data_IF_443804785293
#
_entry.id   IF_443804785293
#
_cell.length_a   1.000
_cell.length_b   1.000
_cell.length_c   1.000
_cell.angle_alpha   90.00
_cell.angle_beta   90.00
_cell.angle_gamma   90.00
#
_symmetry.space_group_name_H-M   'P 1'
#
loop_
_entity.id
_entity.type
_entity.pdbx_description
1 polymer ?
#
# COMPACT_ATOMS: atom_id res chain seq x y z
N UNK A 1 4.93 34.15 2.43
CA UNK A 1 4.81 33.34 1.53
C UNK A 1 6.72 32.59 1.21
N UNK A 2 7.18 31.31 1.95
CA UNK A 2 8.01 30.68 1.92
C UNK A 2 7.99 29.55 0.24
N UNK A 3 8.42 29.75 0.07
CA UNK A 3 8.83 29.09 -1.45
C UNK A 3 9.75 27.60 -1.01
N UNK A 4 9.24 27.17 -0.77
CA UNK A 4 9.69 25.44 -1.07
C UNK A 4 10.57 25.06 -2.26
N UNK A 5 11.80 25.11 -2.30
CA UNK A 5 12.67 24.44 -3.45
C UNK A 5 12.60 22.81 -3.38
N UNK A 6 11.76 22.32 -4.17
CA UNK A 6 12.40 21.01 -4.31
C UNK A 6 13.26 20.37 -4.72
N UNK A 7 14.10 19.45 -4.62
CA UNK A 7 15.32 19.26 -5.11
C UNK A 7 15.50 18.91 -6.42
N UNK A 8 15.97 18.80 -7.69
CA UNK A 8 16.12 18.44 -8.79
C UNK A 8 16.53 16.88 -8.88
N UNK A 9 16.12 16.34 -9.70
CA UNK A 9 16.61 15.06 -9.83
C UNK A 9 17.53 14.89 -11.06
N UNK A 10 18.49 15.14 -11.14
CA UNK A 10 18.94 15.18 -12.68
C UNK A 10 19.26 14.29 -13.05
N UNK A 11 19.12 13.25 -14.44
CA UNK A 11 19.30 12.58 -15.11
C UNK A 11 20.43 12.38 -15.97
N UNK A 12 21.74 11.95 -15.72
CA UNK A 12 22.95 12.02 -17.17
C UNK A 12 22.81 11.00 -17.72
N UNK A 13 22.22 11.36 -18.80
CA UNK A 13 22.71 10.16 -20.11
C UNK A 13 24.22 9.46 -20.11
N UNK A 14 24.00 8.85 -21.21
CA UNK A 14 25.29 7.83 -21.64
C UNK A 14 26.28 8.52 -22.81
N UNK A 15 26.00 9.56 -22.52
CA UNK A 15 26.99 10.67 -23.34
C UNK A 15 27.40 11.89 -22.23
N UNK A 16 26.83 11.98 -21.34
CA UNK A 16 27.03 13.11 -20.15
C UNK A 16 26.76 14.63 -20.87
N UNK A 17 25.46 14.45 -21.36
CA UNK A 17 24.67 15.63 -21.86
C UNK A 17 23.59 15.92 -20.86
N UNK A 18 23.52 17.39 -19.97
CA UNK A 18 21.98 17.33 -19.20
C UNK A 18 21.49 18.21 -20.22
N UNK A 19 20.29 17.16 -20.23
CA UNK A 19 19.29 17.28 -20.72
C UNK A 19 18.45 17.69 -19.80
N UNK A 20 17.49 18.85 -20.03
CA UNK A 20 16.34 19.87 -19.48
C UNK A 20 15.13 19.08 -19.77
N UNK A 21 14.93 18.46 -18.51
CA UNK A 21 13.15 17.54 -18.88
C UNK A 21 12.52 18.64 -18.44
N UNK A 22 11.71 19.45 -19.48
CA UNK A 22 11.02 20.47 -19.17
C UNK A 22 9.37 19.25 -18.58
N UNK A 23 9.13 19.96 -17.08
CA UNK A 23 7.39 19.32 -17.19
C UNK A 23 6.53 19.60 -18.17
N UNK A 24 6.15 18.28 -18.92
CA UNK A 24 5.30 18.38 -19.41
C UNK A 24 3.93 19.10 -18.95
N UNK A 25 3.60 19.89 -19.45
CA UNK A 25 2.21 20.72 -18.90
C UNK A 25 1.04 19.96 -19.58
N UNK A 26 0.41 19.01 -18.48
CA UNK A 26 -0.78 18.61 -18.79
C UNK A 26 -1.71 19.51 -18.72
N UNK A 27 -2.72 20.39 -19.53
CA UNK A 27 -3.57 21.30 -20.02
C UNK A 27 -4.69 20.80 -19.34
N UNK A 28 -4.55 21.69 -17.59
CA UNK A 28 -5.62 20.79 -16.59
C UNK A 28 -7.00 21.55 -17.27
N UNK A 29 -7.60 22.09 -18.61
CA UNK A 29 -8.36 23.07 -19.08
C UNK A 29 -9.60 21.62 -19.54
N UNK A 30 -9.85 20.34 -19.01
CA UNK A 30 -10.39 19.76 -19.56
C UNK A 30 -11.27 18.78 -18.57
N UNK A 31 -11.40 19.34 -17.18
CA UNK A 31 -12.48 19.28 -16.84
C UNK A 31 -13.29 20.16 -16.21
N UNK A 32 -14.56 20.09 -16.23
CA UNK A 32 -15.50 20.84 -16.35
C UNK A 32 -15.79 21.51 -14.83
N UNK A 33 -15.79 22.89 -14.46
CA UNK A 33 -15.98 22.84 -13.45
C UNK A 33 -16.96 22.70 -11.92
N UNK A 34 -18.14 21.62 -12.61
CA UNK A 34 -19.44 21.11 -12.18
C UNK A 34 -19.47 20.41 -11.12
N UNK A 35 -18.34 19.13 -10.99
CA UNK A 35 -17.80 18.44 -9.78
C UNK A 35 -17.09 18.78 -8.53
N UNK A 36 -17.05 20.25 -8.33
CA UNK A 36 -16.48 20.61 -7.41
C UNK A 36 -17.29 20.43 -5.70
N UNK A 37 -18.69 20.78 -6.33
CA UNK A 37 -19.34 21.71 -4.91
C UNK A 37 -20.30 19.91 -4.39
N UNK A 38 -20.07 18.93 -3.71
CA UNK A 38 -19.90 18.77 -2.38
C UNK A 38 -19.20 18.03 -1.71
N UNK A 39 -18.04 17.47 -1.92
CA UNK A 39 -16.73 17.27 -0.88
C UNK A 39 -16.39 18.16 -0.16
N UNK A 40 -17.25 18.38 1.27
CA UNK A 40 -16.51 18.75 1.98
C UNK A 40 -15.44 18.36 2.88
N UNK A 41 -14.64 18.30 2.38
CA UNK A 41 -12.53 18.56 2.70
C UNK A 41 -12.74 19.18 4.56
N UNK A 42 -13.64 19.74 4.26
CA UNK A 42 -13.49 20.53 5.97
C UNK A 42 -14.40 20.01 7.21
N UNK A 43 -15.15 18.94 6.72
CA UNK A 43 -15.70 17.75 8.08
C UNK A 43 -14.74 16.73 8.38
N UNK A 44 -13.60 16.51 8.34
CA UNK A 44 -12.46 15.54 8.60
C UNK A 44 -12.01 16.54 9.26
N UNK A 45 -11.00 17.46 9.27
CA UNK A 45 -10.04 17.78 9.92
C UNK A 45 -10.23 18.79 11.05
N UNK A 46 -11.50 19.51 11.13
CA UNK A 46 -12.09 19.66 12.27
C UNK A 46 -11.83 18.72 13.68
N UNK A 47 -11.94 17.35 13.13
CA UNK A 47 -12.55 16.39 14.39
C UNK A 47 -11.39 16.26 15.40
N UNK A 48 -10.08 16.44 14.71
CA UNK A 48 -8.47 15.93 14.95
C UNK A 48 -8.08 17.22 15.97
N UNK A 49 -8.44 18.45 15.48
CA UNK A 49 -8.01 19.76 16.34
C UNK A 49 -8.36 19.48 17.39
N UNK A 50 -9.04 18.72 18.21
CA UNK A 50 -10.02 19.03 19.57
C UNK A 50 -9.25 17.79 20.43
N UNK A 51 -8.53 17.11 20.39
CA UNK A 51 -8.01 16.33 21.82
C UNK A 51 -6.27 16.29 21.98
N UNK A 52 -6.16 17.70 21.65
CA UNK A 52 -4.29 17.47 22.55
C UNK A 52 -4.53 18.36 23.44
N UNK A 53 -5.07 18.27 24.61
CA UNK A 53 -4.78 19.21 25.68
C UNK A 53 -3.30 18.37 26.25
N UNK A 54 -2.14 19.61 26.64
CA UNK A 54 -1.31 19.17 27.28
C UNK A 54 -1.29 18.19 28.59
N UNK A 55 -0.94 16.81 28.75
CA UNK A 55 -0.87 16.50 30.59
C UNK A 55 0.60 17.35 30.89
N UNK A 56 0.44 18.03 31.70
CA UNK A 56 2.01 18.92 32.56
C UNK A 56 2.11 17.56 33.59
N UNK A 57 3.52 16.73 33.39
CA UNK A 57 4.44 16.37 33.79
C UNK A 57 5.59 16.72 34.36
N UNK A 58 5.53 17.32 35.47
CA UNK A 58 6.99 18.09 36.22
C UNK A 58 6.74 16.74 37.27
N UNK A 59 7.63 16.00 37.30
CA UNK A 59 7.96 15.04 37.96
C UNK A 59 9.32 14.50 38.07
N UNK A 60 10.50 15.15 38.54
CA UNK A 60 11.90 14.88 38.67
C UNK A 60 12.00 13.45 39.88
N UNK A 61 13.25 12.58 39.56
CA UNK A 61 13.56 12.22 40.45
C UNK A 61 14.97 11.45 40.33
N UNK A 62 16.27 12.00 40.68
CA UNK A 62 16.93 11.17 41.03
C UNK A 62 18.22 10.53 39.97
N UNK A 63 19.31 11.23 39.87
CA UNK A 63 20.43 10.20 39.70
C UNK A 63 20.88 8.88 40.64
N UNK A 64 20.81 7.55 40.03
CA UNK A 64 21.83 7.15 40.94
C UNK A 64 22.36 6.00 40.35
N UNK A 65 24.08 6.45 41.12
CA UNK A 65 25.51 5.87 39.48
C UNK A 65 25.26 3.98 40.42
N UNK A 66 24.94 2.91 39.98
CA UNK A 66 25.76 1.85 40.14
C UNK A 66 26.56 1.32 38.55
N UNK A 67 27.65 0.97 39.28
CA UNK A 67 28.98 0.16 38.65
C UNK A 67 28.85 -1.60 39.11
N UNK A 68 28.66 -1.90 38.19
CA UNK A 68 29.65 -2.88 37.79
C UNK A 68 29.68 -4.08 36.62
N UNK A 69 30.75 -3.88 36.13
CA UNK A 69 31.10 -4.59 34.82
C UNK A 69 32.10 -6.08 35.60
N UNK A 70 31.12 -7.29 34.92
CA UNK A 70 31.89 -8.54 35.43
C UNK A 70 32.91 -8.87 34.57
N UNK A 71 34.19 -9.12 35.19
CA UNK A 71 34.95 -9.98 34.05
C UNK A 71 35.13 -11.48 33.64
N UNK A 72 35.35 -11.04 32.45
CA UNK A 72 34.97 -12.65 31.54
C UNK A 72 35.35 -14.26 32.37
N UNK A 73 34.74 -14.84 32.10
CA UNK A 73 34.91 -16.69 31.76
C UNK A 73 34.46 -16.78 30.57
N UNK A 74 35.82 -17.80 30.05
CA UNK A 74 35.69 -18.53 29.05
C UNK A 74 35.23 -19.91 29.21
N UNK A 75 34.47 -20.62 28.56
CA UNK A 75 33.96 -21.88 28.67
C UNK A 75 33.52 -22.74 27.59
N UNK A 76 34.08 -23.65 26.87
CA UNK A 76 34.67 -24.74 26.29
C UNK A 76 33.82 -25.05 25.09
N UNK A 77 34.60 -24.67 23.91
CA UNK A 77 33.96 -25.75 22.34
C UNK A 77 33.67 -26.87 22.77
N UNK A 78 32.26 -27.25 22.86
CA UNK A 78 31.77 -28.81 22.67
C UNK A 78 31.29 -29.06 21.15
N UNK A 79 31.75 -29.66 20.19
CA UNK A 79 31.53 -29.89 18.92
C UNK A 79 29.69 -31.29 18.98
N UNK A 80 28.94 -30.75 19.65
CA UNK A 80 27.76 -31.74 19.52
C UNK A 80 27.24 -31.56 18.01
N UNK A 81 27.65 -32.44 16.82
CA UNK A 81 26.74 -32.76 15.85
C UNK A 81 25.45 -33.42 15.55
N UNK A 82 24.66 -32.13 16.06
CA UNK A 82 22.95 -32.70 16.30
C UNK A 82 23.00 -32.57 14.75
N UNK A 83 22.26 -33.86 14.38
CA UNK A 83 21.93 -34.36 12.69
C UNK A 83 20.48 -34.05 12.82
N UNK A 84 20.01 -32.68 12.59
CA UNK A 84 18.69 -32.57 12.64
C UNK A 84 18.15 -32.80 11.34
N UNK A 85 17.68 -34.10 11.09
CA UNK A 85 16.40 -34.79 10.37
C UNK A 85 14.98 -33.84 10.05
N UNK A 86 15.43 -32.45 9.28
CA UNK A 86 14.04 -31.79 9.43
C UNK A 86 13.48 -32.09 7.94
N UNK A 87 12.33 -33.27 7.90
CA UNK A 87 11.89 -33.33 6.89
C UNK A 87 11.05 -31.75 6.29
N UNK A 88 11.56 -31.60 5.18
CA UNK A 88 10.88 -29.50 4.82
C UNK A 88 9.72 -30.60 4.10
N UNK A 89 8.71 -30.38 4.79
CA UNK A 89 7.33 -29.82 4.41
C UNK A 89 7.57 -29.10 2.79
N UNK A 90 7.91 -29.31 1.67
CA UNK A 90 7.41 -28.10 0.59
C UNK A 90 5.61 -27.92 0.56
N UNK A 91 5.04 -27.12 0.96
CA UNK A 91 3.67 -26.94 0.93
C UNK A 91 3.43 -26.17 -0.23
N UNK A 92 2.80 -27.61 -1.29
CA UNK A 92 2.49 -27.27 -2.66
C UNK A 92 2.12 -25.49 -3.03
N UNK A 93 2.55 -24.63 -3.77
CA UNK A 93 2.07 -23.32 -3.81
C UNK A 93 1.15 -23.56 -4.60
N UNK A 94 -0.56 -22.77 -3.61
CA UNK A 94 -1.74 -22.66 -3.53
C UNK A 94 -1.53 -22.00 -5.23
N UNK A 95 -2.04 -22.67 -6.02
CA UNK A 95 -2.20 -22.03 -7.69
C UNK A 95 -2.88 -20.75 -7.28
N UNK A 96 -2.48 -19.62 -7.81
CA UNK A 96 -2.95 -18.32 -7.85
C UNK A 96 -4.62 -18.44 -8.53
N UNK A 97 -5.12 -19.20 -7.52
CA UNK A 97 -6.64 -18.83 -7.91
C UNK A 97 -7.25 -17.43 -8.52
N UNK A 98 -7.22 -16.78 -9.50
CA UNK A 98 -8.09 -15.86 -9.59
C UNK A 98 -9.04 -14.83 -8.41
N UNK A 99 -9.09 -14.65 -7.43
CA UNK A 99 -10.23 -14.26 -6.65
C UNK A 99 -11.00 -13.00 -7.30
N UNK A 100 -11.19 -13.62 -8.22
CA UNK A 100 -12.48 -12.46 -8.43
C UNK A 100 -14.28 -12.57 -7.74
N UNK A 101 -14.40 -11.72 -7.52
CA UNK A 101 -16.32 -12.15 -7.23
C UNK A 101 -17.12 -10.71 -7.12
N UNK A 102 -18.73 -11.35 -7.19
CA UNK A 102 -19.74 -10.23 -7.94
C UNK A 102 -20.43 -10.35 -6.27
N UNK A 103 -20.98 -9.32 -6.32
CA UNK A 103 -21.61 -8.74 -5.18
C UNK A 103 -22.89 -7.91 -5.40
N UNK A 104 -23.78 -7.98 -5.39
CA UNK A 104 -25.27 -7.44 -5.65
C UNK A 104 -26.21 -7.18 -4.20
N UNK A 105 -26.16 -5.36 -4.48
CA UNK A 105 -26.71 -4.44 -3.18
C UNK A 105 -27.61 -3.50 -4.25
N UNK A 106 -28.70 -3.46 -2.59
CA UNK A 106 -29.25 -2.30 -3.09
C UNK A 106 -28.97 -1.30 -2.00
N UNK A 107 -28.50 -0.20 -2.29
CA UNK A 107 -28.67 0.44 -1.58
C UNK A 107 -29.22 1.54 -1.07
N UNK A 108 -30.43 1.38 -1.21
CA UNK A 108 -31.85 2.10 -1.01
C UNK A 108 -31.85 3.82 -1.10
N UNK A 109 -31.12 4.53 -1.98
CA UNK A 109 -30.98 5.95 -1.92
C UNK A 109 -30.02 6.22 -0.89
N UNK A 110 -29.30 5.33 0.37
CA UNK A 110 -27.97 5.85 0.82
C UNK A 110 -26.71 5.88 0.24
N UNK A 111 -25.66 6.43 0.94
CA UNK A 111 -23.94 6.09 0.71
C UNK A 111 -24.21 4.69 0.78
N UNK A 112 -23.12 4.20 -0.36
CA UNK A 112 -22.94 2.46 -0.15
C UNK A 112 -21.33 2.48 1.27
N UNK A 113 -21.06 3.66 1.93
CA UNK A 113 -20.02 3.36 2.86
C UNK A 113 -18.90 2.91 2.07
N UNK A 114 -18.53 3.20 1.30
CA UNK A 114 -16.81 2.71 0.60
C UNK A 114 -15.91 3.94 0.30
N UNK A 115 -14.66 3.82 0.68
CA UNK A 115 -13.57 5.01 0.35
C UNK A 115 -12.84 3.96 -0.28
N UNK A 116 -12.21 4.69 -1.27
CA UNK A 116 -11.01 4.35 -2.46
C UNK A 116 -9.77 5.20 -2.25
N UNK A 117 -9.03 4.67 -2.55
CA UNK A 117 -7.27 5.34 -2.73
C UNK A 117 -7.25 6.12 -4.04
N UNK A 118 -7.14 7.47 -3.75
CA UNK A 118 -6.86 8.30 -4.98
C UNK A 118 -5.41 8.41 -5.31
N UNK A 119 -4.45 7.55 -4.91
CA UNK A 119 -3.09 7.59 -5.08
C UNK A 119 -3.39 7.36 -7.00
N UNK A 120 -3.90 5.75 -7.45
CA UNK A 120 -4.28 5.57 -8.85
C UNK A 120 -5.50 5.87 -9.51
N UNK A 121 -5.79 6.86 -10.11
CA UNK A 121 -7.37 7.00 -10.97
C UNK A 121 -7.58 6.05 -11.59
N UNK A 122 -6.71 4.95 -12.03
CA UNK A 122 -6.96 3.94 -12.82
C UNK A 122 -7.52 2.66 -12.23
N UNK A 123 -6.83 2.87 -10.81
CA UNK A 123 -7.48 1.47 -9.98
C UNK A 123 -8.34 1.89 -8.94
N UNK A 124 -9.19 1.23 -8.84
CA UNK A 124 -10.32 1.41 -7.79
C UNK A 124 -10.08 0.60 -6.45
N UNK A 125 -9.24 1.02 -5.66
CA UNK A 125 -8.57 0.49 -4.77
C UNK A 125 -9.58 0.49 -3.49
N UNK A 126 -9.93 -0.52 -2.61
CA UNK A 126 -10.78 0.09 -1.73
C UNK A 126 -9.63 0.39 -0.41
N UNK A 127 -9.82 1.66 0.36
CA UNK A 127 -9.20 1.95 1.29
C UNK A 127 -10.07 1.82 2.60
N UNK A 128 -11.10 1.24 2.66
CA UNK A 128 -11.89 1.22 3.73
C UNK A 128 -13.17 1.36 3.53
N UNK A 129 -13.68 0.81 4.86
CA UNK A 129 -15.68 0.41 4.48
C UNK A 129 -16.13 1.69 6.21
N UNK A 130 -17.21 1.93 5.59
CA UNK A 130 -17.87 2.42 6.77
C UNK A 130 -19.11 1.47 7.04
N UNK A 131 -18.70 1.90 9.13
CA UNK A 131 -19.84 0.46 9.75
C UNK A 131 -21.18 1.23 9.45
N UNK A 132 -22.45 0.74 9.52
CA UNK A 132 -23.58 0.97 9.63
C UNK A 132 -24.11 1.24 7.90
N UNK A 133 -23.55 1.23 7.15
CA UNK A 133 -23.73 1.32 5.97
C UNK A 133 -24.42 0.14 4.74
N UNK A 134 -24.78 0.61 3.73
CA UNK A 134 -25.37 -0.68 2.91
C UNK A 134 -24.05 -1.84 2.64
N UNK A 135 -23.14 -1.28 2.13
CA UNK A 135 -21.77 -2.25 2.18
C UNK A 135 -21.90 -3.35 3.00
N UNK A 136 -21.51 -2.83 4.62
CA UNK A 136 -21.14 -3.23 5.89
C UNK A 136 -22.61 -3.77 6.28
N UNK A 137 -23.49 -3.73 6.26
CA UNK A 137 -25.13 -4.08 6.48
C UNK A 137 -24.87 -5.79 5.72
N UNK A 138 -24.34 -5.58 4.43
CA UNK A 138 -24.60 -6.71 2.94
C UNK A 138 -23.38 -7.46 3.40
N UNK A 139 -21.34 -7.07 4.06
CA UNK A 139 -21.05 -8.01 4.84
C UNK A 139 -20.95 -8.63 5.81
N UNK A 140 -22.37 -8.48 6.77
CA UNK A 140 -22.63 -9.49 7.68
C UNK A 140 -23.36 -10.48 7.57
N UNK A 141 -23.90 -10.23 5.91
CA UNK A 141 -24.98 -11.53 5.93
C UNK A 141 -24.37 -12.32 4.87
N UNK A 142 -23.49 -12.17 4.19
CA UNK A 142 -22.87 -13.09 3.03
C UNK A 142 -22.32 -13.86 3.58
N UNK A 143 -21.44 -14.82 2.77
CA UNK A 143 -20.38 -16.16 3.28
C UNK A 143 -19.22 -14.34 3.46
N UNK A 144 -18.23 -15.65 4.17
CA UNK A 144 -16.91 -14.86 4.75
C UNK A 144 -16.20 -14.38 3.37
N UNK A 145 -15.94 -15.16 2.22
CA UNK A 145 -15.15 -15.63 0.95
C UNK A 145 -15.71 -14.27 0.02
N UNK A 146 -16.90 -13.81 -0.01
CA UNK A 146 -18.00 -12.90 -0.57
C UNK A 146 -17.82 -11.53 0.30
N UNK A 147 -17.54 -11.39 1.84
CA UNK A 147 -17.15 -9.75 1.74
C UNK A 147 -16.70 -9.41 1.36
N UNK A 148 -16.77 -8.30 1.26
CA UNK A 148 -15.96 -6.94 1.05
C UNK A 148 -14.85 -6.44 1.65
N UNK A 149 -13.63 -6.23 1.65
CA UNK A 149 -12.32 -6.34 2.17
C UNK A 149 -11.83 -4.80 2.13
N UNK A 150 -11.02 -4.23 3.25
CA UNK A 150 -9.95 -3.80 2.90
C UNK A 150 -8.72 -3.63 1.34
N UNK A 151 -8.43 -3.05 0.40
CA UNK A 151 -8.08 -3.78 -0.42
C UNK A 151 -8.13 -4.63 -1.59
N UNK A 152 -9.60 -4.68 -1.44
CA UNK A 152 -9.86 -5.43 -2.17
C UNK A 152 -10.16 -4.19 -4.02
N UNK A 153 -9.84 -4.94 -5.06
CA UNK A 153 -10.08 -3.42 -5.92
C UNK A 153 -11.29 -4.17 -6.87
N UNK A 154 -12.00 -2.60 -6.92
CA UNK A 154 -13.48 -2.43 -7.82
C UNK A 154 -13.05 -2.83 -9.30
N UNK A 155 -13.34 -3.69 -9.90
CA UNK A 155 -13.23 -4.05 -11.76
C UNK A 155 -14.29 -3.45 -12.37
N UNK A 156 -15.69 -3.58 -12.00
CA UNK A 156 -16.61 -2.83 -12.54
C UNK A 156 -17.87 -3.11 -11.72
N UNK A 157 -18.52 -2.22 -12.22
CA UNK A 157 -20.23 -1.18 -11.70
C UNK A 157 -20.86 -2.12 -12.75
N UNK A 158 -22.05 -2.42 -12.45
CA UNK A 158 -22.94 -2.90 -13.71
C UNK A 158 -22.40 -3.42 -15.28
N UNK A 159 -21.66 -4.11 -14.90
CA UNK A 159 -20.39 -4.28 -16.35
C UNK A 159 -19.89 -3.24 -16.75
N UNK A 160 -19.53 -1.99 -15.96
CA UNK A 160 -19.38 -1.02 -16.79
C UNK A 160 -17.70 -0.63 -16.43
N UNK A 161 -16.87 -1.04 -16.77
CA UNK A 161 -14.98 -1.09 -16.29
C UNK A 161 -14.98 1.01 -16.89
N UNK A 162 -13.67 1.14 -16.15
CA UNK A 162 -13.63 2.14 -16.22
C UNK A 162 -12.12 2.95 -15.30
N UNK A 163 -11.88 4.39 -15.33
CA UNK A 163 -11.44 4.95 -14.13
C UNK A 163 -12.34 5.16 -13.15
N UNK A 164 -11.77 5.24 -11.98
CA UNK A 164 -12.54 5.57 -10.79
C UNK A 164 -13.62 7.03 -11.01
N UNK A 165 -13.81 7.53 -11.04
CA UNK A 165 -14.11 8.52 -11.37
C UNK A 165 -15.50 8.72 -12.42
N UNK A 166 -15.54 7.30 -12.99
CA UNK A 166 -16.50 6.58 -14.23
C UNK A 166 -17.45 5.97 -13.23
N UNK A 167 -16.84 4.70 -12.39
CA UNK A 167 -17.31 3.83 -11.74
C UNK A 167 -18.22 4.67 -10.82
N UNK A 168 -17.33 5.41 -9.77
CA UNK A 168 -18.40 6.44 -8.72
C UNK A 168 -19.35 6.84 -9.34
N UNK A 169 -19.31 7.50 -10.27
CA UNK A 169 -20.96 7.88 -11.12
C UNK A 169 -21.55 6.92 -11.36
N UNK A 170 -20.95 5.59 -11.72
CA UNK A 170 -22.35 4.68 -11.96
C UNK A 170 -23.05 4.22 -10.99
N UNK A 171 -21.99 3.97 -9.62
CA UNK A 171 -22.77 3.74 -8.27
C UNK A 171 -23.41 4.73 -7.42
N UNK A 172 -23.34 5.75 -8.43
CA UNK A 172 -24.25 7.32 -7.64
C UNK A 172 -25.56 7.16 -8.38
N UNK A 173 -25.30 6.76 -9.85
CA UNK A 173 -26.76 6.64 -10.10
C UNK A 173 -27.51 5.68 -10.41
N UNK A 174 -27.53 4.45 -10.20
CA UNK A 174 -27.80 3.11 -10.57
C UNK A 174 -28.06 2.67 -9.05
N UNK A 175 -29.51 2.09 -9.47
CA UNK A 175 -29.87 0.70 -8.31
C UNK A 175 -30.65 -0.13 -8.90
N UNK A 176 -30.93 -0.98 -8.73
CA UNK A 176 -29.42 -1.93 -7.77
C UNK A 176 -27.96 -2.06 -8.60
N UNK A 177 -26.75 -2.20 -7.39
CA UNK A 177 -25.43 -2.06 -7.69
C UNK A 177 -25.24 -3.52 -7.97
N UNK A 178 -23.87 -4.23 -9.12
CA UNK A 178 -23.51 -5.15 -9.13
C UNK A 178 -22.45 -5.17 -9.13
N UNK A 179 -21.51 -5.27 -8.47
CA UNK A 179 -19.91 -4.86 -8.23
C UNK A 179 -19.30 -6.54 -8.36
N UNK A 180 -18.16 -6.02 -9.18
CA UNK A 180 -17.21 -6.83 -9.68
C UNK A 180 -15.79 -6.79 -9.05
N UNK A 181 -15.41 -7.70 -7.92
CA UNK A 181 -14.74 -6.86 -7.25
C UNK A 181 -13.01 -8.42 -7.64
N UNK A 182 -12.01 -7.92 -7.14
CA UNK A 182 -10.79 -8.69 -7.15
C UNK A 182 -10.11 -8.63 -5.67
N UNK A 183 -9.84 -9.76 -5.34
CA UNK A 183 -9.22 -9.89 -3.92
C UNK A 183 -7.53 -9.86 -4.31
N UNK A 184 -6.55 -9.29 -3.82
CA UNK A 184 -5.15 -9.48 -4.00
C UNK A 184 -4.60 -10.47 -3.05
N UNK A 185 -3.28 -11.06 -3.76
CA UNK A 185 -2.79 -12.25 -2.75
C UNK A 185 -1.68 -10.69 -2.22
N UNK A 186 -1.29 -11.84 -0.55
CA UNK A 186 -0.60 -11.24 -0.10
C UNK A 186 1.14 -12.05 -0.51
N UNK A 187 1.83 -11.04 -0.62
CA UNK A 187 3.29 -12.11 -1.06
C UNK A 187 4.29 -11.08 -0.17
N UNK A 188 5.27 -12.48 0.15
CA UNK A 188 6.69 -11.83 1.03
C UNK A 188 7.61 -12.11 0.22
N UNK A 189 8.58 -10.83 0.36
CA UNK A 189 9.82 -10.76 -0.85
C UNK A 189 10.52 -10.72 0.54
N UNK A 190 11.78 -11.25 0.51
CA UNK A 190 12.65 -11.17 1.07
C UNK A 190 14.61 -11.32 -0.29
N UNK A 191 14.69 -9.96 -0.12
CA UNK A 191 16.02 -9.98 -0.62
C UNK A 191 17.08 -9.15 0.00
N UNK A 192 18.28 -8.98 -0.89
CA UNK A 192 19.70 -8.39 -0.41
C UNK A 192 19.72 -7.41 -1.53
N UNK A 193 19.56 -5.97 -1.47
CA UNK A 193 20.32 -5.27 -2.13
C UNK A 193 21.39 -5.48 -2.10
N UNK A 194 21.91 -5.30 -3.29
CA UNK A 194 23.33 -5.18 -4.39
C UNK A 194 23.19 -4.08 -4.97
N UNK A 195 22.55 -3.83 -5.81
CA UNK A 195 22.14 -2.77 -6.32
C UNK A 195 20.86 -1.56 -6.21
N UNK A 196 20.55 -0.78 -7.50
CA UNK A 196 19.27 -0.60 -7.48
C UNK A 196 18.19 -1.09 -7.49
N UNK A 197 17.02 -1.38 -6.67
CA UNK A 197 15.85 -2.61 -6.60
C UNK A 197 15.72 -2.62 -8.20
N UNK A 198 15.47 -1.30 -9.09
CA UNK A 198 14.49 -1.51 -10.09
C UNK A 198 13.16 -1.33 -10.18
N UNK A 199 12.60 -0.57 -9.13
CA UNK A 199 11.38 -0.08 -9.13
C UNK A 199 11.19 1.36 -9.35
N UNK A 200 10.10 1.91 -9.86
CA UNK A 200 9.60 3.17 -10.39
C UNK A 200 8.34 2.99 -9.35
N UNK A 201 8.33 3.76 -8.02
CA UNK A 201 7.08 3.78 -7.11
C UNK A 201 6.53 5.19 -6.81
N UNK A 202 5.45 5.37 -6.52
CA UNK A 202 4.52 6.63 -6.26
C UNK A 202 3.62 6.17 -5.07
N UNK A 203 3.45 7.23 -4.36
CA UNK A 203 3.26 7.52 -3.19
C UNK A 203 2.53 8.41 -2.11
N UNK A 204 1.37 8.35 -1.47
CA UNK A 204 1.12 10.06 -0.87
C UNK A 204 1.06 9.71 0.84
N UNK A 205 1.06 10.31 1.76
CA UNK A 205 0.89 10.08 2.92
C UNK A 205 -0.65 9.22 3.19
N UNK A 206 -1.28 9.47 2.86
CA UNK A 206 -2.44 9.09 2.57
C UNK A 206 -3.34 7.77 2.39
N UNK A 207 -2.28 6.91 0.74
CA UNK A 207 -2.50 5.81 0.15
C UNK A 207 -2.42 4.90 1.15
N UNK A 208 -2.71 3.81 0.74
CA UNK A 208 -2.78 2.32 1.19
C UNK A 208 -1.30 1.72 0.40
N UNK A 209 -0.24 1.82 1.38
CA UNK A 209 1.37 1.31 0.97
C UNK A 209 1.44 2.37 -0.14
N UNK A 210 2.92 1.78 -1.15
CA UNK A 210 3.40 2.60 -1.98
C UNK A 210 2.96 2.09 -3.22
N UNK A 211 2.68 2.39 -4.27
CA UNK A 211 2.49 1.85 -5.39
C UNK A 211 3.50 1.39 -6.45
N UNK A 212 3.79 0.23 -6.90
CA UNK A 212 4.58 -0.08 -8.06
C UNK A 212 4.03 1.23 -9.22
N UNK A 213 4.32 2.01 -9.87
CA UNK A 213 4.14 2.27 -10.73
C UNK A 213 4.85 1.46 -12.36
N UNK A 214 5.77 1.12 -12.08
CA UNK A 214 6.73 0.02 -13.19
C UNK A 214 8.12 -1.14 -12.52
N UNK A 215 8.56 -1.97 -13.01
CA UNK A 215 9.48 -2.69 -12.24
C UNK A 215 10.41 -2.86 -13.42
N UNK A 216 11.48 -2.50 -13.23
CA UNK A 216 12.69 -2.41 -13.98
C UNK A 216 13.48 -3.17 -13.95
N UNK A 217 14.82 -3.56 -14.91
CA UNK A 217 15.91 -4.26 -14.63
C UNK A 217 16.57 -4.13 -13.43
N UNK A 218 16.82 -5.21 -12.17
CA UNK A 218 16.94 -4.99 -11.19
C UNK A 218 16.87 -6.26 -10.21
N UNK A 219 17.60 -6.12 -8.94
CA UNK A 219 17.66 -7.42 -8.61
C UNK A 219 16.42 -7.38 -8.04
N UNK A 220 15.29 -6.74 -7.90
CA UNK A 220 13.68 -7.13 -7.44
C UNK A 220 12.90 -7.96 -8.94
N UNK A 221 13.21 -7.54 -9.87
CA UNK A 221 13.15 -8.42 -11.08
C UNK A 221 13.63 -9.80 -11.22
N UNK A 222 14.81 -9.87 -10.78
CA UNK A 222 15.97 -10.93 -10.95
C UNK A 222 14.93 -12.14 -9.63
N UNK A 223 14.99 -11.34 -8.75
CA UNK A 223 13.83 -12.30 -7.51
C UNK A 223 12.22 -12.56 -8.33
N UNK A 224 12.09 -11.73 -8.89
CA UNK A 224 10.38 -12.04 -9.33
C UNK A 224 10.37 -13.59 -10.06
N UNK A 225 11.59 -13.22 -11.43
CA UNK A 225 11.66 -14.46 -12.39
C UNK A 225 12.47 -16.47 -11.60
N UNK A 226 13.09 -15.78 -9.93
CA UNK A 226 13.50 -16.87 -9.34
C UNK A 226 12.62 -17.59 -8.58
N UNK A 227 11.42 -17.02 -8.43
CA UNK A 227 10.31 -17.60 -7.35
C UNK A 227 9.10 -17.78 -8.08
N UNK A 228 9.00 -17.71 -9.74
CA UNK A 228 7.86 -17.72 -10.64
C UNK A 228 7.03 -16.89 -10.53
N UNK A 229 7.17 -15.61 -9.43
CA UNK A 229 6.16 -14.22 -9.24
C UNK A 229 6.19 -13.45 -9.90
N UNK A 230 4.76 -13.23 -10.40
CA UNK A 230 4.84 -11.70 -11.23
C UNK A 230 3.99 -10.65 -10.48
N UNK A 231 5.70 -9.73 -10.19
CA UNK A 231 4.79 -8.73 -9.24
C UNK A 231 5.06 -7.56 -11.11
N UNK A 232 3.95 -6.55 -10.96
CA UNK A 232 3.77 -5.56 -11.98
C UNK A 232 3.38 -4.04 -11.52
N UNK A 233 3.21 -3.43 -12.75
CA UNK A 233 2.58 -2.30 -12.09
C UNK A 233 1.58 -2.22 -11.56
N UNK A 234 0.80 -1.59 -10.53
CA UNK A 234 -0.20 -1.58 -9.85
C UNK A 234 -0.90 -2.54 -8.56
N UNK A 235 0.78 -3.12 -8.66
CA UNK A 235 0.97 -3.61 -7.39
C UNK A 235 0.77 -2.77 -6.20
N UNK A 236 1.04 -3.46 -4.61
CA UNK A 236 1.35 -2.23 -3.72
C UNK A 236 2.24 -3.04 -2.71
N UNK A 237 3.00 -1.97 -2.34
CA UNK A 237 4.08 -2.31 -0.82
C UNK A 237 3.49 -1.84 0.19
N UNK A 238 2.96 -2.91 1.12
CA UNK A 238 2.18 -2.61 2.19
C UNK A 238 3.20 -2.50 3.41
N UNK A 239 4.29 -2.33 3.09
CA UNK A 239 5.46 -3.34 4.71
C UNK A 239 6.97 -3.63 3.92
N UNK A 240 7.77 -2.69 4.53
CA UNK A 240 9.57 -3.04 4.60
C UNK A 240 9.39 -2.83 5.72
N UNK A 241 10.37 -4.42 6.10
CA UNK A 241 11.09 -4.49 7.44
C UNK A 241 10.54 -3.92 9.08
N UNK A 242 9.29 -4.27 8.89
CA UNK A 242 8.03 -4.10 10.04
C UNK A 242 7.46 -2.80 9.99
N UNK A 243 8.06 -1.47 8.80
CA UNK A 243 7.29 -0.12 9.28
C UNK A 243 6.32 -0.31 7.89
N UNK A 244 4.62 0.33 7.88
CA UNK A 244 3.87 0.32 7.79
C UNK A 244 3.61 2.23 6.42
N UNK A 245 3.83 2.67 6.95
CA UNK A 245 4.36 4.11 6.70
C UNK A 245 4.87 4.15 5.37
N UNK A 246 3.98 5.08 4.14
CA UNK A 246 4.76 5.16 3.14
C UNK A 246 6.23 5.32 3.03
N UNK A 247 6.35 6.70 3.98
CA UNK A 247 7.67 7.46 4.16
C UNK A 247 8.84 6.76 4.80
N UNK A 248 8.20 5.50 5.62
CA UNK A 248 9.48 4.44 6.27
C UNK A 248 9.46 3.36 5.35
N UNK A 249 8.93 2.92 4.53
CA UNK A 249 8.96 2.03 4.03
C UNK A 249 10.46 2.66 2.61
N UNK A 250 10.00 3.84 2.57
CA UNK A 250 10.95 4.59 1.07
C UNK A 250 12.03 4.45 1.70
N UNK A 251 12.19 4.71 2.57
CA UNK A 251 13.64 4.74 3.99
C UNK A 251 14.14 3.61 3.72
N UNK A 252 13.25 2.36 4.12
CA UNK A 252 14.10 0.97 3.90
C UNK A 252 14.32 0.57 2.79
N UNK A 253 13.64 1.15 1.78
CA UNK A 253 13.57 0.52 0.01
C UNK A 253 15.19 1.47 -0.44
N UNK A 254 15.58 2.51 -0.10
CA UNK A 254 16.68 3.11 -0.62
C UNK A 254 18.10 3.06 1.10
N UNK A 255 17.58 2.80 2.07
CA UNK A 255 18.92 2.72 2.67
C UNK A 255 19.34 1.02 3.71
N UNK A 256 18.10 0.20 3.31
CA UNK A 256 18.16 -1.12 4.04
C UNK A 256 19.04 -2.17 2.92
N UNK A 257 19.66 -2.75 3.18
CA UNK A 257 20.55 -3.65 2.11
C UNK A 257 19.66 -5.11 2.23
N UNK A 258 19.24 -5.54 3.59
CA UNK A 258 17.83 -6.33 3.53
C UNK A 258 16.86 -5.90 3.04
N UNK A 259 15.86 -6.38 2.90
CA UNK A 259 15.02 -6.40 2.47
C UNK A 259 13.81 -7.15 2.75
N UNK A 260 13.04 -7.10 4.17
CA UNK A 260 11.36 -7.94 4.05
C UNK A 260 10.22 -6.97 4.05
N UNK A 261 9.66 -7.33 2.89
CA UNK A 261 8.45 -6.81 2.20
C UNK A 261 7.00 -7.79 2.31
N UNK A 262 5.89 -6.89 2.12
CA UNK A 262 4.93 -7.48 2.28
C UNK A 262 4.04 -6.25 0.94
N UNK A 263 4.00 -7.20 -0.06
CA UNK A 263 3.20 -7.15 -1.41
C UNK A 263 1.81 -7.59 -1.53
N UNK A 264 1.24 -6.18 -1.95
CA UNK A 264 -0.31 -7.21 -2.34
C UNK A 264 0.08 -7.09 -4.10
N UNK A 265 -0.54 -8.49 -4.89
CA UNK A 265 -0.47 -8.55 -5.67
C UNK A 265 -1.67 -9.04 -6.48
N UNK A 266 -2.37 -8.61 -8.09
CA UNK A 266 -3.67 -8.89 -8.48
C UNK A 266 -3.05 -9.84 -9.68
N UNK A 267 -3.58 -10.75 -9.86
CA UNK A 267 -3.11 -11.70 -11.06
C UNK A 267 -3.96 -11.11 -11.95
#
# INVERSE_FOLDING_TARGET
>A
MFMFMTPCCCVEDEHGTLVEVMPSVIDDAALGEDVKQDWDEHVFDEKLKTMAEPVDLAGAVAAEQISKEPEAEAAPESEEALSVQGSVVVEEPLLFQRTTFDVDIEKGGEKLGMYFDLLDTNICLIKGLEKGFPMDKWNQTCPEEKAVKHMDRLLSVNGKTGTLSELIKVMQDKVPLKLHLQRPTELQVSLVRTTKLGLALDFNDTSVGVSITEVNHGPFKLWCEENEVSIKAGDRILEANGDKKPHDILDHLCKTPALNMKILTWP
#
